data_IF_689557485624
#
_entry.id   IF_689557485624
#
_cell.length_a   1.000
_cell.length_b   1.000
_cell.length_c   1.000
_cell.angle_alpha   90.00
_cell.angle_beta   90.00
_cell.angle_gamma   90.00
#
_symmetry.space_group_name_H-M   'P 1'
#
loop_
_entity.id
_entity.type
_entity.pdbx_description
1 polymer ?
#
# COMPACT_ATOMS: atom_id res chain seq x y z
N UNK A 1 -9.13 -29.66 -3.76
CA UNK A 1 -8.75 -29.98 -2.49
C UNK A 1 -7.96 -29.99 -1.55
N UNK A 2 -7.25 -29.54 -1.05
CA UNK A 2 -5.98 -29.57 -0.28
C UNK A 2 -5.80 -30.47 0.95
N UNK A 3 -5.76 -31.69 0.78
CA UNK A 3 -6.62 -32.71 1.43
C UNK A 3 -5.79 -32.60 3.63
N UNK A 4 -4.52 -31.75 3.42
CA UNK A 4 -4.43 -31.97 4.97
C UNK A 4 -3.85 -30.50 5.18
N UNK A 5 -4.14 -29.24 4.24
CA UNK A 5 -4.45 -28.52 4.75
C UNK A 5 -5.84 -27.81 5.36
N UNK A 6 -5.96 -27.32 6.82
CA UNK A 6 -6.81 -26.38 7.74
C UNK A 6 -7.34 -25.06 6.73
N UNK A 7 -7.91 -25.07 5.63
CA UNK A 7 -7.97 -23.73 5.08
C UNK A 7 -8.27 -23.67 3.47
N UNK A 8 -8.67 -22.40 2.83
CA UNK A 8 -8.64 -22.11 1.22
C UNK A 8 -7.19 -21.85 1.19
N UNK A 9 -6.98 -22.73 -0.69
CA UNK A 9 -6.09 -21.87 -1.36
C UNK A 9 -6.80 -21.08 -2.71
N UNK A 10 -5.74 -20.19 -2.55
CA UNK A 10 -6.17 -19.51 -4.66
C UNK A 10 -4.78 -18.99 -4.95
N UNK A 11 -5.16 -19.25 -5.98
CA UNK A 11 -4.00 -19.74 -7.11
C UNK A 11 -3.56 -18.01 -6.88
N UNK A 12 -1.92 -18.17 -7.36
CA UNK A 12 -1.35 -16.59 -7.04
C UNK A 12 -0.68 -15.94 -8.24
N UNK A 13 -1.86 -15.18 -8.76
CA UNK A 13 -1.66 -14.84 -10.39
C UNK A 13 -1.67 -13.52 -10.41
N UNK A 14 -2.38 -13.05 -9.28
CA UNK A 14 -2.16 -11.67 -8.99
C UNK A 14 -1.88 -11.38 -7.86
N UNK A 15 -1.17 -9.51 -7.56
CA UNK A 15 -0.81 -9.33 -6.24
C UNK A 15 -1.23 -9.13 -5.51
N UNK A 16 -3.15 -8.86 -5.32
CA UNK A 16 -4.29 -8.84 -4.45
C UNK A 16 -4.29 -10.20 -3.47
N UNK A 17 -4.01 -11.31 -4.33
CA UNK A 17 -4.18 -12.72 -4.12
C UNK A 17 -3.30 -12.92 -2.62
N UNK A 18 -1.92 -12.62 -3.10
CA UNK A 18 -0.78 -12.67 -1.53
C UNK A 18 -1.29 -11.86 -1.01
N UNK A 19 -1.45 -10.21 -0.84
CA UNK A 19 -1.81 -9.36 -0.29
C UNK A 19 -2.87 -9.47 0.72
N UNK A 20 -3.83 -10.44 0.69
CA UNK A 20 -5.03 -11.01 1.04
C UNK A 20 -4.74 -12.42 2.29
N UNK A 21 -3.66 -13.21 1.71
CA UNK A 21 -3.64 -14.30 2.66
C UNK A 21 -2.83 -13.92 3.39
N UNK A 22 -3.27 -14.92 4.62
CA UNK A 22 -2.31 -15.04 5.70
C UNK A 22 -0.88 -15.85 5.34
N UNK A 23 -0.37 -16.68 4.63
CA UNK A 23 0.39 -17.53 3.89
C UNK A 23 0.82 -17.37 2.48
N UNK A 24 1.99 -16.98 1.74
CA UNK A 24 2.22 -17.03 0.50
C UNK A 24 3.56 -18.70 0.30
N UNK A 25 2.63 -18.61 -0.31
CA UNK A 25 3.84 -20.27 -1.74
C UNK A 25 4.37 -19.64 -2.60
N UNK A 26 5.79 -19.44 -2.44
CA UNK A 26 6.24 -19.05 -4.41
C UNK A 26 7.34 -20.45 -4.38
N UNK A 27 7.11 -20.58 -5.73
CA UNK A 27 7.27 -21.75 -6.52
C UNK A 27 8.83 -21.55 -7.13
N UNK A 28 9.74 -22.08 -6.99
CA UNK A 28 10.77 -22.62 -7.72
C UNK A 28 10.59 -21.47 -9.50
N UNK A 29 9.59 -22.03 -9.94
CA UNK A 29 9.44 -20.98 -11.47
C UNK A 29 9.01 -19.83 -10.88
N UNK A 30 8.04 -19.61 -10.31
CA UNK A 30 7.49 -18.09 -10.05
C UNK A 30 9.36 -17.23 -9.74
N UNK A 31 9.95 -17.65 -8.73
CA UNK A 31 11.13 -17.59 -8.33
C UNK A 31 12.24 -17.17 -10.01
N UNK A 32 11.69 -17.98 -10.22
CA UNK A 32 12.85 -17.76 -12.11
C UNK A 32 12.43 -16.59 -12.88
N UNK A 33 10.58 -16.92 -13.13
CA UNK A 33 10.20 -15.92 -13.87
C UNK A 33 9.92 -14.96 -13.27
N UNK A 34 10.08 -14.35 -11.76
CA UNK A 34 9.39 -13.48 -11.44
C UNK A 34 8.03 -13.04 -11.86
N UNK A 35 6.85 -13.99 -11.56
CA UNK A 35 5.73 -13.89 -11.81
C UNK A 35 4.53 -14.03 -10.74
N UNK A 36 3.63 -13.69 -10.24
CA UNK A 36 2.97 -12.70 -10.89
C UNK A 36 3.84 -11.41 -11.51
N UNK A 37 4.07 -10.93 -10.69
CA UNK A 37 4.76 -9.37 -10.78
C UNK A 37 6.08 -9.52 -9.49
N UNK A 38 7.47 -9.11 -10.82
CA UNK A 38 8.87 -8.88 -10.18
C UNK A 38 8.42 -7.94 -8.59
N UNK A 39 8.07 -7.34 -8.30
CA UNK A 39 8.04 -6.67 -7.68
C UNK A 39 7.69 -7.48 -6.01
N UNK A 40 6.00 -8.15 -6.18
CA UNK A 40 6.09 -8.97 -5.03
C UNK A 40 6.70 -10.14 -5.05
N UNK A 41 7.47 -10.81 -5.71
CA UNK A 41 8.23 -12.39 -6.34
C UNK A 41 9.42 -11.43 -5.36
N UNK A 42 10.04 -10.36 -5.31
CA UNK A 42 11.27 -10.00 -4.86
C UNK A 42 10.85 -9.83 -3.05
N UNK A 43 10.01 -9.06 -3.19
CA UNK A 43 9.51 -8.90 -1.52
C UNK A 43 9.44 -9.75 -0.71
N UNK A 44 8.99 -11.71 -0.86
CA UNK A 44 9.02 -12.27 -0.64
C UNK A 44 10.04 -13.11 -0.45
N UNK A 45 11.19 -12.79 -1.04
CA UNK A 45 12.89 -13.60 -1.74
C UNK A 45 13.21 -12.45 -0.85
N UNK A 46 12.62 -11.40 -0.38
CA UNK A 46 14.09 -10.85 0.39
C UNK A 46 13.80 -10.98 1.97
N UNK A 47 12.78 -11.88 2.17
CA UNK A 47 12.14 -12.35 3.22
C UNK A 47 12.75 -13.48 4.16
N UNK A 48 12.81 -13.81 5.22
CA UNK A 48 13.13 -15.08 5.82
C UNK A 48 11.79 -16.20 5.80
N UNK A 49 12.18 -17.48 4.76
CA UNK A 49 10.53 -18.47 4.65
C UNK A 49 10.53 -19.10 5.94
N UNK A 50 9.75 -18.93 6.44
CA UNK A 50 9.27 -20.29 7.42
C UNK A 50 9.08 -21.49 7.11
N UNK A 51 9.26 -22.06 5.82
CA UNK A 51 9.30 -23.18 5.81
C UNK A 51 9.83 -23.63 3.90
N UNK A 52 11.00 -24.07 3.84
CA UNK A 52 11.91 -24.46 2.41
C UNK A 52 11.12 -26.00 2.23
N UNK A 53 9.94 -26.52 0.94
CA UNK A 53 10.31 -27.21 0.66
C UNK A 53 11.36 -28.04 -0.34
N UNK A 54 12.17 -28.97 0.19
CA UNK A 54 12.98 -29.86 -0.52
C UNK A 54 12.56 -30.92 -2.02
N UNK A 55 13.28 -30.89 -3.12
CA UNK A 55 12.77 -31.94 -3.71
C UNK A 55 14.22 -32.40 -4.28
N UNK A 56 14.84 -33.68 -3.60
CA UNK A 56 15.96 -34.75 -4.19
C UNK A 56 17.01 -33.00 -3.56
N UNK A 57 17.08 -32.93 -2.17
CA UNK A 57 17.82 -31.98 -1.76
C UNK A 57 17.95 -30.48 -2.53
N UNK A 58 17.33 -30.40 -3.85
CA UNK A 58 16.93 -28.92 -4.17
C UNK A 58 15.57 -28.06 -3.66
N UNK A 59 15.51 -26.87 -3.49
CA UNK A 59 14.99 -25.73 -2.72
C UNK A 59 13.78 -26.15 -3.97
N UNK A 60 12.62 -26.14 -4.24
CA UNK A 60 11.41 -26.16 -4.71
C UNK A 60 10.05 -25.31 -4.84
N UNK A 61 10.10 -25.03 -3.51
CA UNK A 61 9.00 -23.88 -3.01
C UNK A 61 9.18 -23.52 -1.96
N UNK A 62 8.92 -21.99 -1.40
CA UNK A 62 9.38 -21.35 -0.10
C UNK A 62 7.85 -20.85 0.32
N UNK A 63 7.45 -21.34 1.62
CA UNK A 63 6.58 -21.03 2.27
C UNK A 63 6.40 -19.72 3.41
N UNK A 64 6.30 -18.80 3.13
CA UNK A 64 6.05 -17.56 3.62
C UNK A 64 4.65 -17.01 4.88
N UNK A 65 5.36 -16.95 6.33
CA UNK A 65 4.34 -16.13 6.93
C UNK A 65 4.18 -14.69 6.02
N UNK A 66 2.66 -14.00 6.26
CA UNK A 66 2.18 -13.31 5.71
C UNK A 66 1.31 -12.20 6.37
N UNK A 67 1.46 -10.96 6.27
CA UNK A 67 0.46 -10.07 6.91
C UNK A 67 -0.28 -9.30 5.90
N UNK A 68 -1.56 -9.63 5.84
CA UNK A 68 -2.27 -9.30 4.87
C UNK A 68 -2.16 -7.32 4.97
N UNK A 69 -1.99 -6.63 3.81
CA UNK A 69 -2.55 -5.86 3.69
C UNK A 69 -4.03 -4.87 2.90
N UNK A 70 -4.48 -6.34 2.45
CA UNK A 70 -5.88 -6.53 2.38
C UNK A 70 -6.93 -6.53 3.52
N UNK A 71 -7.66 -5.66 3.67
CA UNK A 71 -9.26 -5.76 4.89
C UNK A 71 -10.37 -5.56 4.38
N UNK A 72 -11.03 -6.00 5.23
CA UNK A 72 -12.65 -5.57 4.66
C UNK A 72 -13.27 -4.42 5.65
N UNK A 73 -12.09 -3.33 6.56
CA UNK A 73 -12.78 -3.00 7.06
C UNK A 73 -10.97 -1.85 7.70
N UNK A 74 -11.49 -0.48 7.32
CA UNK A 74 -10.37 -0.10 8.23
C UNK A 74 -9.85 -0.37 10.01
N UNK A 75 -8.22 -0.79 10.02
CA UNK A 75 -8.07 -1.26 11.24
C UNK A 75 -8.09 -0.45 12.19
N UNK A 76 -8.79 -0.94 13.56
CA UNK A 76 -9.11 -0.12 14.67
C UNK A 76 -7.63 1.32 15.51
N UNK A 77 -6.69 1.00 14.87
CA UNK A 77 -5.32 1.35 15.48
C UNK A 77 -5.15 2.88 14.32
N UNK A 78 -6.24 3.01 13.18
CA UNK A 78 -6.06 4.09 12.57
C UNK A 78 -6.54 5.34 12.63
N UNK A 79 -6.75 6.54 12.54
CA UNK A 79 -7.89 7.88 12.58
C UNK A 79 -8.40 7.46 11.03
N UNK A 80 -9.86 7.62 11.56
CA UNK A 80 -10.76 7.36 10.71
C UNK A 80 -10.86 8.86 9.70
N UNK A 81 -11.21 8.52 8.52
CA UNK A 81 -11.29 9.79 7.48
C UNK A 81 -12.48 9.55 6.42
N UNK A 82 -13.01 10.10 5.78
CA UNK A 82 -13.81 9.82 4.68
C UNK A 82 -13.43 10.83 3.67
N UNK A 83 -11.89 11.02 2.68
CA UNK A 83 -11.78 11.77 2.03
C UNK A 83 -11.75 11.14 0.52
N UNK A 84 -12.19 11.81 -0.23
CA UNK A 84 -12.49 11.45 -1.69
C UNK A 84 -11.17 11.71 -2.91
N UNK A 85 -10.98 10.74 -3.45
CA UNK A 85 -9.82 10.64 -4.54
C UNK A 85 -10.16 10.67 -5.64
N UNK A 86 -10.45 11.29 -6.56
CA UNK A 86 -12.14 11.03 -8.11
C UNK A 86 -12.77 10.00 -7.49
N UNK A 87 -13.66 9.69 -8.14
CA UNK A 87 -15.04 8.60 -8.17
C UNK A 87 -14.15 7.53 -7.73
N UNK A 88 -12.92 6.68 -7.81
CA UNK A 88 -12.40 5.72 -7.78
C UNK A 88 -11.76 5.09 -6.50
N UNK A 89 -11.55 5.89 -5.56
CA UNK A 89 -11.06 5.70 -4.20
C UNK A 89 -11.06 6.79 -2.65
N UNK A 90 -10.95 6.08 -2.12
CA UNK A 90 -11.57 7.29 -0.74
C UNK A 90 -10.20 7.23 0.24
N UNK A 91 -9.23 7.92 0.98
CA UNK A 91 -8.75 7.68 2.27
C UNK A 91 -9.68 7.01 3.34
N UNK A 92 -9.69 6.32 3.96
CA UNK A 92 -10.88 6.07 4.67
C UNK A 92 -9.94 5.96 6.66
N UNK A 93 -8.54 5.79 6.41
CA UNK A 93 -7.99 5.97 7.39
C UNK A 93 -6.67 6.69 7.17
N UNK A 94 -5.88 7.11 8.22
CA UNK A 94 -4.53 7.63 8.29
C UNK A 94 -4.18 7.16 9.31
N UNK A 95 -2.60 6.73 9.99
CA UNK A 95 -1.81 6.49 11.27
C UNK A 95 0.04 7.25 11.15
N UNK A 96 0.28 8.01 12.08
CA UNK A 96 1.88 8.46 11.74
C UNK A 96 2.20 7.37 12.55
N UNK A 97 3.89 6.54 12.30
CA UNK A 97 4.04 6.00 13.22
C UNK A 97 5.82 6.38 13.36
N UNK A 98 7.03 6.24 14.02
CA UNK A 98 8.62 6.13 14.18
C UNK A 98 8.36 4.78 13.04
N UNK A 99 9.14 4.80 12.58
CA UNK A 99 9.87 2.94 11.54
C UNK A 99 10.68 2.68 12.84
N UNK A 100 11.00 2.96 14.03
CA UNK A 100 11.35 1.76 14.59
C UNK A 100 10.45 0.35 14.64
N UNK A 101 10.41 -1.04 14.29
CA UNK A 101 9.99 -1.79 14.15
C UNK A 101 9.03 -2.76 14.97
N UNK A 102 8.92 -1.80 16.19
CA UNK A 102 7.79 -2.25 17.04
C UNK A 102 6.22 -1.75 17.02
N UNK A 103 5.56 -1.75 16.92
CA UNK A 103 4.19 -1.66 17.20
C UNK A 103 3.90 -1.40 18.91
N UNK A 104 3.50 -0.92 19.71
CA UNK A 104 3.30 -0.68 21.12
C UNK A 104 2.25 -1.61 21.44
N UNK A 105 2.29 -2.74 22.02
CA UNK A 105 1.58 -3.71 22.29
C UNK A 105 -0.22 -2.90 23.02
N UNK A 106 -0.91 -3.30 22.25
CA UNK A 106 -2.67 -2.89 22.43
C UNK A 106 -2.77 -3.12 24.19
N UNK A 107 -3.14 -2.00 24.94
CA UNK A 107 -3.76 -1.99 26.17
C UNK A 107 -5.08 -0.99 25.45
N UNK A 108 -6.06 -2.45 25.54
CA UNK A 108 -7.22 -1.32 25.08
C UNK A 108 -7.96 -0.69 26.83
N UNK A 109 -7.85 0.20 26.87
CA UNK A 109 -9.01 0.97 27.99
C UNK A 109 -9.72 1.42 27.38
N UNK A 110 -11.29 0.94 27.47
CA UNK A 110 -12.57 1.61 26.77
C UNK A 110 -12.79 2.71 27.59
N UNK A 111 -13.00 3.93 26.39
CA UNK A 111 -13.78 5.06 27.19
C UNK A 111 -13.96 6.03 25.51
N UNK A 112 -15.01 5.42 25.22
CA UNK A 112 -15.51 7.64 24.71
C UNK A 112 -14.77 7.92 23.67
N UNK A 113 -16.12 7.90 22.77
CA UNK A 113 -15.48 8.86 21.04
C UNK A 113 -15.69 10.21 21.32
N UNK A 114 -14.31 10.96 21.18
CA UNK A 114 -14.33 12.20 20.81
C UNK A 114 -14.21 12.90 19.71
N UNK A 115 -15.24 13.40 19.09
CA UNK A 115 -14.67 14.49 17.16
C UNK A 115 -13.58 15.56 17.28
N UNK A 116 -13.01 15.10 16.26
CA UNK A 116 -12.07 16.58 16.44
C UNK A 116 -11.19 16.94 17.34
N UNK A 117 -9.98 16.62 17.80
CA UNK A 117 -9.12 17.02 18.70
C UNK A 117 -7.86 16.81 17.71
N UNK A 118 -7.20 18.05 17.18
CA UNK A 118 -6.00 17.97 16.92
C UNK A 118 -5.26 17.43 17.85
N UNK A 119 -4.77 16.28 17.79
CA UNK A 119 -3.86 15.18 18.29
C UNK A 119 -2.45 15.85 17.60
N UNK A 120 -1.81 16.72 18.22
CA UNK A 120 -0.46 17.19 18.26
C UNK A 120 0.23 16.31 18.26
N UNK A 121 0.51 15.21 17.10
CA UNK A 121 1.46 14.35 17.00
C UNK A 121 2.63 14.76 16.81
N UNK A 122 3.55 13.96 17.65
CA UNK A 122 4.99 15.34 17.84
C UNK A 122 5.92 14.08 16.83
N UNK A 123 6.37 14.09 15.73
CA UNK A 123 7.39 13.28 15.39
C UNK A 123 8.65 13.54 15.95
N UNK A 124 9.25 12.98 16.91
CA UNK A 124 10.92 13.05 17.86
C UNK A 124 11.45 12.33 16.61
N UNK A 125 11.58 11.81 15.86
CA UNK A 125 12.55 10.76 15.39
C UNK A 125 11.81 10.56 13.75
N UNK A 126 13.47 11.09 12.94
CA UNK A 126 13.19 10.71 11.50
C UNK A 126 13.97 9.32 11.12
N UNK A 127 14.00 8.32 10.29
CA UNK A 127 12.65 8.44 9.45
C UNK A 127 11.26 7.66 10.52
N UNK A 128 10.32 8.36 9.86
CA UNK A 128 9.18 7.96 9.80
C UNK A 128 8.03 7.33 8.97
N UNK A 129 7.03 7.16 9.28
CA UNK A 129 6.09 6.27 8.24
C UNK A 129 4.65 7.39 8.65
N UNK A 130 4.06 7.37 7.23
CA UNK A 130 3.03 7.64 6.86
C UNK A 130 1.78 6.08 6.22
N UNK A 131 0.92 5.46 7.21
CA UNK A 131 0.12 4.86 6.85
C UNK A 131 -1.32 5.18 6.15
N UNK A 132 -1.37 5.01 5.15
CA UNK A 132 -2.70 5.05 4.79
C UNK A 132 -3.60 4.20 4.40
N UNK A 133 -5.10 4.46 4.78
CA UNK A 133 -6.14 2.80 4.29
C UNK A 133 -6.85 3.45 3.00
N UNK A 134 -6.72 2.92 2.54
CA UNK A 134 -7.54 3.17 0.95
C UNK A 134 -8.90 2.42 0.57
N UNK A 135 -10.28 3.34 0.40
CA UNK A 135 -11.67 2.33 0.18
C UNK A 135 -11.82 2.03 -1.48
N UNK A 136 -11.62 0.99 -1.78
CA UNK A 136 -12.12 0.97 -3.30
C UNK A 136 -13.38 1.11 -3.63
N UNK A 137 -13.54 2.30 -4.70
CA UNK A 137 -15.06 2.38 -5.01
C UNK A 137 -15.24 1.72 -6.42
N UNK A 138 -16.76 1.71 -6.48
CA UNK A 138 -17.24 1.48 -7.94
C UNK A 138 -16.71 3.30 -8.73
N UNK A 139 -16.53 2.72 -9.65
CA UNK A 139 -15.92 2.53 -10.88
C UNK A 139 -14.54 1.90 -11.04
N UNK A 140 -14.08 1.83 -10.27
CA UNK A 140 -12.25 1.65 -10.32
C UNK A 140 -11.70 0.27 -11.02
N UNK A 141 -12.81 -0.98 -11.19
CA UNK A 141 -12.97 -2.02 -12.23
C UNK A 141 -12.66 -1.21 -13.87
N UNK A 142 -13.01 -0.37 -13.78
CA UNK A 142 -13.89 0.33 -15.44
C UNK A 142 -12.67 1.15 -15.48
N UNK A 143 -12.30 2.33 -14.93
CA UNK A 143 -11.22 3.29 -14.92
C UNK A 143 -10.29 2.58 -16.20
N UNK A 144 -9.84 3.26 -17.31
CA UNK A 144 -9.50 2.40 -18.57
C UNK A 144 -8.44 3.73 -18.78
N UNK A 145 -7.31 3.42 -19.31
CA UNK A 145 -7.02 4.15 -20.11
C UNK A 145 -6.75 3.87 -21.16
N UNK A 146 -5.96 5.31 -22.61
CA UNK A 146 -6.03 5.09 -24.17
C UNK A 146 -5.95 3.41 -24.56
N UNK A 147 -6.93 3.27 -25.44
CA UNK A 147 -7.00 2.28 -25.69
C UNK A 147 -6.29 1.96 -27.28
N UNK A 148 -5.29 0.84 -27.44
CA UNK A 148 -4.43 0.14 -28.29
C UNK A 148 -4.98 -0.75 -29.12
N UNK A 149 -4.36 -0.99 -30.06
CA UNK A 149 -4.55 -2.43 -31.09
C UNK A 149 -3.33 -3.32 -30.65
N UNK A 150 -3.59 -4.67 -29.93
CA UNK A 150 -2.61 -5.61 -29.45
C UNK A 150 -3.00 -6.71 -30.83
N UNK A 151 -2.22 -7.40 -31.27
CA UNK A 151 -2.30 -8.38 -32.09
C UNK A 151 -1.79 -9.85 -31.59
N UNK A 152 -3.25 -10.50 -31.22
CA UNK A 152 -2.64 -11.65 -30.12
C UNK A 152 -3.14 -12.53 -31.27
N UNK A 153 -2.20 -13.38 -31.76
CA UNK A 153 -1.90 -14.30 -32.85
C UNK A 153 -1.92 -14.19 -34.37
N UNK A 154 -3.46 -14.39 -34.55
CA UNK A 154 -4.18 -13.63 -35.81
C UNK A 154 -4.98 -12.93 -36.12
N UNK A 155 -5.70 -12.31 -34.96
CA UNK A 155 -6.67 -11.42 -34.39
C UNK A 155 -5.78 -10.32 -34.00
N UNK A 156 -6.40 -8.71 -34.03
CA UNK A 156 -6.43 -7.81 -34.31
C UNK A 156 -7.56 -7.32 -32.85
N UNK A 157 -6.79 -6.88 -31.40
CA UNK A 157 -7.34 -6.57 -30.51
C UNK A 157 -7.27 -5.61 -30.12
N UNK A 158 -8.65 -4.56 -29.16
CA UNK A 158 -8.69 -3.46 -28.91
C UNK A 158 -8.41 -3.53 -27.91
N UNK A 159 -7.28 -3.28 -26.56
CA UNK A 159 -6.88 -3.27 -25.05
C UNK A 159 -6.92 -1.86 -24.95
N UNK A 160 -7.49 -1.30 -24.19
CA UNK A 160 -7.54 -0.62 -23.31
C UNK A 160 -7.25 -0.82 -21.76
N UNK A 161 -5.94 -0.87 -21.45
CA UNK A 161 -5.60 -1.11 -20.28
C UNK A 161 -6.50 -0.13 -19.22
N UNK A 162 -6.51 -1.11 -17.61
CA UNK A 162 -6.89 0.15 -16.62
C UNK A 162 -6.13 0.90 -16.62
N UNK A 163 -6.07 2.22 -15.50
CA UNK A 163 -5.20 2.72 -15.13
C UNK A 163 -4.70 2.67 -13.48
N UNK A 164 -3.79 2.69 -13.62
CA UNK A 164 -2.80 2.45 -12.21
C UNK A 164 -2.79 3.86 -11.56
N UNK A 165 -3.10 4.36 -10.60
CA UNK A 165 -2.74 5.23 -10.05
C UNK A 165 -1.64 5.25 -8.84
N UNK A 166 -0.44 6.35 -9.12
CA UNK A 166 0.49 6.72 -8.07
C UNK A 166 -0.23 7.45 -6.99
N UNK A 167 0.16 7.22 -5.73
CA UNK A 167 0.21 8.28 -4.73
C UNK A 167 1.32 8.78 -4.37
N UNK A 168 1.47 9.76 -3.99
CA UNK A 168 2.46 11.14 -3.75
C UNK A 168 2.18 11.63 -2.32
N UNK A 169 2.69 11.04 -1.37
CA UNK A 169 2.74 11.21 -0.22
C UNK A 169 3.97 12.31 0.30
N UNK A 170 3.69 13.66 0.53
CA UNK A 170 4.63 15.36 0.56
C UNK A 170 4.35 15.30 1.90
N UNK A 171 5.91 15.66 2.64
CA UNK A 171 5.66 16.54 3.80
C UNK A 171 6.31 18.21 3.41
N UNK A 172 5.25 19.22 3.97
CA UNK A 172 5.47 20.50 3.85
C UNK A 172 6.34 20.85 5.34
N UNK A 173 7.05 21.75 5.00
CA UNK A 173 7.85 22.19 5.89
C UNK A 173 7.13 23.92 6.23
N UNK A 174 7.44 24.64 7.28
CA UNK A 174 6.64 25.82 7.80
C UNK A 174 6.98 26.46 7.06
N UNK A 175 8.01 26.69 5.84
CA UNK A 175 8.01 27.80 4.88
C UNK A 175 7.33 26.95 3.56
N UNK A 176 6.64 26.28 3.36
CA UNK A 176 5.78 26.14 2.80
C UNK A 176 6.67 24.45 1.87
N UNK A 177 8.17 24.64 1.82
CA UNK A 177 8.70 23.74 1.09
C UNK A 177 8.38 22.16 1.19
N UNK A 178 8.35 21.24 -0.16
CA UNK A 178 8.54 19.95 -0.10
C UNK A 178 9.86 19.53 0.56
N UNK A 179 9.92 18.90 1.78
CA UNK A 179 11.36 18.59 2.44
C UNK A 179 11.38 16.71 2.46
N UNK A 180 10.43 15.83 1.87
CA UNK A 180 10.36 14.70 1.99
C UNK A 180 9.11 14.36 1.26
N UNK A 181 9.74 13.65 0.23
CA UNK A 181 8.54 12.89 -0.67
C UNK A 181 8.84 11.08 -0.58
N UNK A 182 7.56 10.27 -1.22
CA UNK A 182 7.61 9.15 -1.11
C UNK A 182 6.57 8.55 -2.65
N UNK A 183 6.82 8.23 -3.50
CA UNK A 183 5.75 7.73 -4.21
C UNK A 183 5.60 6.79 -4.99
N UNK A 184 4.66 6.04 -5.02
CA UNK A 184 4.23 4.66 -6.00
C UNK A 184 3.34 3.90 -6.13
N UNK A 185 2.89 2.88 -6.21
CA UNK A 185 1.35 2.46 -6.13
C UNK A 185 1.45 2.46 -4.55
N UNK A 186 -0.03 1.81 -4.43
CA UNK A 186 -0.61 1.71 -3.37
C UNK A 186 0.26 0.56 -2.53
N UNK A 187 -0.04 0.02 -0.94
CA UNK A 187 0.17 -1.38 -0.62
C UNK A 187 2.04 -1.07 -0.79
N UNK A 188 2.77 0.14 -1.05
CA UNK A 188 3.68 -0.11 -1.20
C UNK A 188 4.55 -0.05 -2.02
N UNK A 189 4.06 -0.13 -3.03
CA UNK A 189 4.66 -0.43 -4.85
C UNK A 189 3.70 -1.78 -4.97
N UNK A 190 3.12 -2.39 -3.90
CA UNK A 190 3.17 -4.18 -3.99
C UNK A 190 1.68 -4.59 -4.97
N UNK A 191 0.59 -3.38 -4.97
CA UNK A 191 -0.33 -3.10 -5.56
C UNK A 191 -1.31 -2.19 -5.86
N UNK A 192 -0.84 -2.55 -7.52
CA UNK A 192 -1.28 -1.19 -8.83
C UNK A 192 -3.17 -1.20 -8.23
N UNK A 193 -3.46 -0.16 -8.63
CA UNK A 193 -4.80 0.48 -8.46
C UNK A 193 -6.02 -0.65 -9.85
N UNK A 194 -5.58 -1.07 -10.57
CA UNK A 194 -6.02 -2.27 -11.24
C UNK A 194 -6.41 -3.84 -11.17
N UNK A 195 -5.65 -3.79 -10.08
CA UNK A 195 -5.74 -5.23 -9.68
C UNK A 195 -6.85 -5.11 -7.94
N UNK A 196 -7.11 -3.53 -7.77
CA UNK A 196 -8.02 -3.57 -6.21
C UNK A 196 -9.56 -4.17 -6.80
N UNK A 197 -10.32 -5.07 -5.94
CA UNK A 197 -11.37 -4.89 -5.84
C UNK A 197 -12.37 -4.12 -5.13
N UNK A 198 -13.56 -4.14 -5.94
CA UNK A 198 -14.57 -3.27 -5.15
C UNK A 198 -14.34 -3.35 -3.61
N UNK A 199 -14.73 -2.80 -2.92
CA UNK A 199 -15.12 -2.51 -1.50
C UNK A 199 -13.27 -3.28 -0.52
N UNK A 200 -12.58 -3.27 -1.28
CA UNK A 200 -11.26 -3.54 -0.83
C UNK A 200 -10.51 -2.05 0.00
N UNK A 201 -9.94 -2.51 1.33
CA UNK A 201 -9.42 -1.52 2.58
C UNK A 201 -8.00 -1.68 2.23
N UNK A 202 -7.50 -0.85 1.11
CA UNK A 202 -6.07 -1.45 0.96
C UNK A 202 -4.81 -0.51 1.96
N UNK A 203 -3.95 -1.42 2.91
CA UNK A 203 -3.10 -0.63 3.72
C UNK A 203 -2.04 -0.04 2.83
N UNK A 204 -1.50 1.27 2.93
CA UNK A 204 -0.73 1.58 2.24
C UNK A 204 0.51 2.57 2.57
N UNK A 205 1.61 1.90 3.28
CA UNK A 205 2.85 2.44 3.80
C UNK A 205 3.61 3.35 3.32
N UNK A 206 3.96 4.61 3.30
CA UNK A 206 4.71 5.58 2.99
C UNK A 206 5.97 5.67 4.00
N UNK A 207 7.35 5.21 3.85
CA UNK A 207 8.53 5.55 5.05
C UNK A 207 9.25 7.08 4.51
N UNK A 208 9.32 8.17 4.85
CA UNK A 208 9.57 9.40 4.61
C UNK A 208 11.01 9.70 5.90
N UNK A 209 11.96 10.32 4.80
CA UNK A 209 13.26 10.50 5.70
C UNK A 209 13.30 12.61 5.80
N UNK A 210 12.91 12.92 7.13
CA UNK A 210 13.62 13.95 6.96
C UNK A 210 15.26 14.71 6.62
N UNK A 211 15.19 16.23 6.06
CA UNK A 211 16.61 16.14 5.92
C UNK A 211 17.48 16.24 7.24
N UNK A 212 18.70 16.02 7.82
CA UNK A 212 18.64 16.47 9.05
C UNK A 212 18.83 17.96 9.42
N UNK A 213 18.85 18.91 8.84
CA UNK A 213 18.85 20.16 8.93
C UNK A 213 17.87 21.19 8.78
N UNK A 214 16.30 19.50 8.47
CA UNK A 214 15.05 20.27 8.64
C UNK A 214 14.53 21.13 9.62
N UNK A 215 14.32 22.33 9.28
CA UNK A 215 14.25 23.52 10.43
C UNK A 215 13.23 22.76 11.95
N UNK A 216 12.99 23.55 12.97
CA UNK A 216 11.96 22.97 14.46
C UNK A 216 10.83 24.08 13.45
N UNK A 217 9.10 23.27 13.89
CA UNK A 217 7.85 23.52 13.62
C UNK A 217 6.53 22.77 13.21
N UNK A 218 6.19 23.32 12.88
CA UNK A 218 4.99 22.72 12.42
C UNK A 218 4.78 21.98 10.72
N UNK A 219 4.98 20.89 10.07
CA UNK A 219 4.80 20.22 9.65
C UNK A 219 3.12 19.81 8.89
N UNK A 220 2.96 19.86 7.76
CA UNK A 220 2.23 19.29 7.53
C UNK A 220 2.82 17.73 6.48
N UNK A 221 1.79 16.61 6.48
CA UNK A 221 1.76 16.18 5.44
C UNK A 221 0.67 16.20 4.39
N UNK A 222 0.70 16.22 3.15
CA UNK A 222 -0.02 16.09 1.54
C UNK A 222 0.20 14.85 1.16
N UNK A 223 -1.22 14.85 0.56
CA UNK A 223 -1.30 13.56 -0.39
C UNK A 223 -1.83 14.12 -1.78
N UNK A 224 -1.47 13.41 -2.79
CA UNK A 224 -2.01 13.67 -4.14
C UNK A 224 -2.24 12.70 -4.70
N UNK A 225 -2.78 11.78 -5.78
CA UNK A 225 -2.82 11.14 -6.16
C UNK A 225 -2.99 11.26 -8.04
N UNK A 226 -2.14 10.72 -8.12
CA UNK A 226 -2.03 10.97 -10.44
C UNK A 226 -1.86 9.74 -10.80
N UNK A 227 -1.98 9.68 -12.54
CA UNK A 227 -1.32 9.38 -13.12
C UNK A 227 0.21 9.06 -13.56
N UNK A 228 0.62 8.34 -12.99
CA UNK A 228 2.44 8.46 -13.79
C UNK A 228 2.40 8.03 -14.71
N UNK A 229 2.05 7.64 -15.75
CA UNK A 229 2.31 8.01 -17.23
C UNK A 229 2.14 9.42 -18.06
N UNK A 230 0.65 10.03 -17.58
CA UNK A 230 0.74 11.06 -18.16
C UNK A 230 0.98 12.79 -17.23
N UNK A 231 1.15 12.03 -15.80
CA UNK A 231 1.26 13.34 -15.14
C UNK A 231 -0.13 14.12 -14.86
N UNK A 232 -1.14 13.69 -15.12
CA UNK A 232 -2.51 13.99 -15.19
C UNK A 232 -2.47 13.61 -13.29
N UNK A 233 -3.13 14.52 -12.72
CA UNK A 233 -3.40 14.75 -11.11
C UNK A 233 -5.13 13.99 -11.20
N UNK A 234 -5.54 13.33 -10.65
CA UNK A 234 -6.31 12.42 -10.11
C UNK A 234 -7.34 13.59 -8.87
N UNK A 235 -6.43 13.56 -7.73
CA UNK A 235 -6.69 14.49 -6.73
C UNK A 235 -5.96 14.91 -5.68
N UNK A 236 -6.14 15.54 -5.34
CA UNK A 236 -5.11 16.49 -4.29
C UNK A 236 -4.69 18.10 -4.64
N UNK A 237 -3.17 18.19 -3.93
CA UNK A 237 -2.90 18.27 -2.38
C UNK A 237 -4.26 17.58 -1.69
N UNK A 238 -4.21 17.35 -0.52
CA UNK A 238 -5.10 17.12 0.38
C UNK A 238 -4.13 17.17 1.57
N UNK A 239 -4.24 18.09 2.60
CA UNK A 239 -3.47 17.42 3.98
C UNK A 239 -4.35 16.83 4.83
N UNK A 240 -3.78 15.84 5.10
CA UNK A 240 -4.55 14.64 5.68
C UNK A 240 -3.82 14.55 7.20
N UNK A 241 -2.93 15.09 7.88
CA UNK A 241 -2.29 15.39 9.23
C UNK A 241 -1.23 16.17 8.84
N UNK A 242 -0.89 16.95 10.74
CA UNK A 242 0.16 17.90 11.22
C UNK A 242 0.63 17.24 11.77
N UNK A 243 2.40 17.28 12.26
CA UNK A 243 2.98 17.05 13.49
C UNK A 243 3.72 18.03 13.29
N UNK A 244 4.56 18.40 14.68
CA UNK A 244 5.50 19.42 15.30
C UNK A 244 6.68 18.87 15.20
N UNK A 245 7.97 19.37 14.49
CA UNK A 245 9.29 19.11 15.49
C UNK A 245 9.76 19.93 15.62
N UNK A 246 10.55 19.46 17.18
CA UNK A 246 11.15 19.96 18.12
C UNK A 246 12.69 19.76 17.61
N UNK A 247 13.51 20.46 18.20
CA UNK A 247 15.07 20.60 18.22
C UNK A 247 15.18 19.03 18.57
#
# INVERSE_FOLDING_TARGET
MLPYFKGSGENFYTNDVALRSDYVVIYRAQQQRLAPSPEIVREYLSREPEHVVEIHGVPYAWIYPNRPLIFSDVPADYTLTNIGFGEIMRLAGYQLSAVSGQQPALSLTNGSFVPSATLRTSIRHSPFAVSLVWHALPPIEQDRGPCYPEKVENVIATICPRIDYTVSVRVIAPDGSVVAQHDSYPANGLLPTSQWRVDDYVQDRHNLTLPADAPPGEYRIEVVVYNVETGDVLAGPVEVARFERSE
#
